data_IF_081357827997
#
_entry.id   IF_081357827997
#
_cell.length_a   1.000
_cell.length_b   1.000
_cell.length_c   1.000
_cell.angle_alpha   90.00
_cell.angle_beta   90.00
_cell.angle_gamma   90.00
#
_symmetry.space_group_name_H-M   'P 1'
#
loop_
_entity.id
_entity.type
_entity.pdbx_description
1 polymer ?
#
# COMPACT_ATOMS: atom_id res chain seq x y z
N UNK A 1 -10.21 -1.39 -14.22
CA UNK A 1 -9.42 -0.70 -13.60
C UNK A 1 -8.36 -1.68 -13.27
N UNK A 2 -6.86 -1.19 -12.95
CA UNK A 2 -5.91 -2.12 -12.82
C UNK A 2 -5.48 -1.89 -11.47
N UNK A 3 -5.81 -2.89 -10.48
CA UNK A 3 -4.99 -2.68 -9.24
C UNK A 3 -2.85 -2.93 -8.98
N UNK A 4 -2.12 -2.21 -8.89
CA UNK A 4 -1.23 -2.10 -9.13
C UNK A 4 -0.32 -2.37 -6.84
N UNK A 5 0.32 -2.99 -6.87
CA UNK A 5 0.96 -2.71 -5.42
C UNK A 5 2.05 -3.14 -5.65
N UNK A 6 3.01 -2.16 -4.88
CA UNK A 6 4.28 -1.80 -5.32
C UNK A 6 4.96 -2.04 -3.69
N UNK A 7 5.93 -2.92 -3.29
CA UNK A 7 6.26 -3.10 -2.40
C UNK A 7 7.45 -1.92 -2.21
N UNK A 8 7.59 -1.37 -0.70
CA UNK A 8 8.32 -0.29 -0.83
C UNK A 8 9.54 -0.55 -0.22
N UNK A 9 10.47 -0.90 -0.34
CA UNK A 9 11.72 -1.31 0.87
C UNK A 9 12.27 0.33 1.22
N UNK A 10 12.28 0.60 2.67
CA UNK A 10 12.17 1.86 2.97
C UNK A 10 14.20 1.61 3.82
N UNK A 11 15.30 2.47 3.24
CA UNK A 11 16.68 2.36 4.38
C UNK A 11 16.89 2.35 5.40
N UNK A 12 15.42 3.49 5.91
CA UNK A 12 15.59 3.56 7.70
C UNK A 12 14.99 2.63 8.16
N UNK A 13 15.50 1.25 8.06
CA UNK A 13 15.51 0.20 9.12
C UNK A 13 16.69 -0.94 8.38
N UNK A 14 17.62 -0.94 8.71
CA UNK A 14 18.93 -1.13 7.45
C UNK A 14 19.00 -2.71 8.79
N UNK A 15 18.31 -4.07 8.28
CA UNK A 15 18.42 -5.38 9.19
C UNK A 15 19.26 -5.88 8.80
N UNK A 16 20.49 -6.50 9.49
CA UNK A 16 21.44 -7.71 9.04
C UNK A 16 20.69 -8.65 7.87
N UNK A 17 21.91 -8.26 6.69
CA UNK A 17 22.17 -8.66 5.18
C UNK A 17 20.64 -10.18 5.06
N UNK A 18 20.67 -11.21 6.06
CA UNK A 18 19.84 -12.10 5.52
C UNK A 18 18.09 -12.12 6.26
N UNK A 19 17.97 -11.07 7.36
CA UNK A 19 16.75 -10.89 7.69
C UNK A 19 16.73 -9.81 6.49
N UNK A 20 17.15 -8.87 5.94
CA UNK A 20 16.87 -7.84 4.87
C UNK A 20 16.15 -8.58 3.62
N UNK A 21 16.89 -9.73 3.11
CA UNK A 21 16.83 -10.59 2.16
C UNK A 21 15.36 -11.54 2.57
N UNK A 22 15.04 -11.73 3.38
CA UNK A 22 13.60 -13.01 3.76
C UNK A 22 12.68 -12.16 4.31
N UNK A 23 12.79 -9.87 4.68
CA UNK A 23 11.87 -9.12 5.04
C UNK A 23 11.21 -8.94 3.70
N UNK A 24 12.35 -9.06 2.71
CA UNK A 24 11.94 -8.55 1.19
C UNK A 24 11.19 -9.20 0.52
N UNK A 25 11.49 -10.42 0.68
CA UNK A 25 10.70 -11.87 -0.55
C UNK A 25 9.34 -11.92 0.64
N UNK A 26 9.12 -11.69 1.68
CA UNK A 26 7.94 -11.12 2.59
C UNK A 26 7.07 -10.58 1.80
N UNK A 27 7.74 -9.30 1.82
CA UNK A 27 6.88 -8.09 1.53
C UNK A 27 6.36 -8.18 0.17
N UNK A 28 7.44 -8.66 -1.09
CA UNK A 28 6.85 -8.84 -2.55
C UNK A 28 5.88 -9.86 -2.29
N UNK A 29 5.63 -11.07 -1.55
CA UNK A 29 4.53 -11.89 -1.61
C UNK A 29 3.58 -11.44 -1.08
N UNK A 30 3.11 -10.16 -0.13
CA UNK A 30 2.14 -10.04 0.48
C UNK A 30 1.29 -8.82 -0.60
N UNK A 31 2.79 -7.74 -1.24
CA UNK A 31 1.99 -7.50 -1.94
C UNK A 31 1.25 -7.76 -3.26
N UNK A 32 1.87 -8.69 -3.68
CA UNK A 32 0.99 -9.84 -4.66
C UNK A 32 -0.27 -10.50 -4.06
N UNK A 33 -0.24 -11.00 -2.61
CA UNK A 33 -1.42 -11.45 -2.21
C UNK A 33 -2.32 -10.37 -2.33
N UNK A 34 -1.70 -9.39 -1.92
CA UNK A 34 -2.55 -8.00 -1.51
C UNK A 34 -3.60 -7.67 -2.90
N UNK A 35 -2.40 -7.26 -4.23
CA UNK A 35 -3.57 -7.38 -5.35
C UNK A 35 -3.89 -8.52 -6.13
N UNK A 36 -4.08 -9.89 -5.86
CA UNK A 36 -4.47 -10.67 -7.18
C UNK A 36 -5.67 -11.65 -5.94
N UNK A 37 -5.74 -11.32 -4.50
CA UNK A 37 -6.55 -12.04 -3.91
C UNK A 37 -7.20 -11.23 -3.20
N UNK A 38 -6.77 -10.03 -2.25
CA UNK A 38 -7.60 -9.75 -1.48
C UNK A 38 -8.17 -8.27 -2.38
N UNK A 39 -7.69 -7.47 -3.28
CA UNK A 39 -8.05 -6.75 -3.73
C UNK A 39 -9.17 -6.98 -4.75
N UNK A 40 -8.83 -8.18 -5.81
CA UNK A 40 -9.63 -8.71 -7.19
C UNK A 40 -10.83 -7.68 -7.32
N UNK A 41 -11.68 -7.90 -6.36
CA UNK A 41 -12.82 -7.71 -6.18
C UNK A 41 -13.26 -6.34 -6.75
N UNK A 42 -12.15 -5.34 -6.49
CA UNK A 42 -12.39 -4.24 -6.87
C UNK A 42 -12.21 -3.60 -8.33
N UNK A 43 -11.89 -4.76 -9.05
CA UNK A 43 -11.71 -4.48 -10.11
C UNK A 43 -12.97 -4.49 -11.20
N UNK A 44 -13.83 -5.50 -10.56
CA UNK A 44 -15.30 -5.31 -10.85
C UNK A 44 -16.20 -4.32 -9.84
N UNK A 45 -15.90 -3.11 -9.63
CA UNK A 45 -17.06 -2.31 -9.07
C UNK A 45 -16.88 -0.90 -10.46
N UNK A 46 -18.41 -0.84 -10.24
CA UNK A 46 -18.77 0.00 -11.20
C UNK A 46 -18.57 1.78 -9.86
N UNK A 47 -18.66 2.70 -10.61
CA UNK A 47 -18.22 2.68 -12.09
C UNK A 47 -16.58 2.17 -12.47
N UNK A 48 -16.52 1.83 -13.34
CA UNK A 48 -14.73 1.58 -13.69
C UNK A 48 -14.20 2.82 -13.85
N UNK A 49 -13.19 2.72 -12.51
CA UNK A 49 -12.34 3.46 -12.36
C UNK A 49 -11.16 3.32 -12.79
N UNK A 50 -10.36 4.14 -12.93
CA UNK A 50 -8.83 4.53 -13.23
C UNK A 50 -8.74 3.85 -12.14
N UNK A 51 -6.61 3.13 -12.82
CA UNK A 51 -6.26 2.11 -11.89
C UNK A 51 -5.58 2.79 -10.78
N UNK A 52 -5.73 1.67 -9.64
CA UNK A 52 -5.50 2.17 -8.11
C UNK A 52 -3.59 1.62 -8.14
N UNK A 53 -2.70 2.48 -7.64
CA UNK A 53 -1.89 2.19 -7.39
C UNK A 53 -1.53 2.25 -5.78
N UNK A 54 -1.06 1.12 -5.11
CA UNK A 54 -1.11 0.86 -3.68
C UNK A 54 0.40 1.33 -3.18
N UNK A 55 1.36 1.20 -2.38
CA UNK A 55 2.38 1.30 -2.01
C UNK A 55 2.44 0.72 -0.68
N UNK A 56 3.27 -0.67 -0.50
CA UNK A 56 3.18 -1.22 1.18
C UNK A 56 4.92 -1.16 1.51
N UNK A 57 5.05 -0.83 2.76
CA UNK A 57 6.17 -0.74 3.39
C UNK A 57 6.24 -1.68 4.79
N UNK A 58 7.24 -1.78 5.24
CA UNK A 58 7.16 -2.50 6.75
C UNK A 58 7.70 -0.65 7.32
N UNK A 59 7.06 -0.66 8.35
CA UNK A 59 7.44 0.49 9.70
C UNK A 59 8.72 0.00 10.48
N UNK A 60 8.99 1.08 11.44
CA UNK A 60 10.23 0.40 11.72
C UNK A 60 10.26 -0.20 13.27
N UNK A 61 8.91 -0.71 13.14
CA UNK A 61 8.42 -1.83 14.08
C UNK A 61 8.01 -3.12 13.47
N UNK A 62 8.35 -3.24 11.67
CA UNK A 62 8.42 -4.33 10.96
C UNK A 62 6.69 -4.09 10.83
N UNK A 63 5.75 -3.32 11.40
CA UNK A 63 4.49 -3.74 10.96
C UNK A 63 4.35 -3.08 9.53
N UNK A 64 3.27 -3.84 8.73
CA UNK A 64 3.06 -3.61 7.41
C UNK A 64 2.19 -2.22 7.41
N UNK A 65 2.24 -1.58 6.58
CA UNK A 65 1.62 0.01 6.02
C UNK A 65 1.79 0.35 5.00
N UNK A 66 0.45 0.59 4.97
CA UNK A 66 -0.48 0.96 3.36
C UNK A 66 -1.02 2.23 2.76
N UNK A 67 -0.51 2.58 1.53
CA UNK A 67 -0.98 4.00 0.83
C UNK A 67 -1.51 4.10 -0.70
N UNK A 68 -2.19 4.76 -0.79
CA UNK A 68 -2.84 5.14 -2.34
C UNK A 68 -1.98 6.22 -3.01
N UNK A 69 -0.89 6.03 -3.70
CA UNK A 69 -0.10 6.81 -4.60
C UNK A 69 -0.81 7.81 -5.74
N UNK A 70 -1.80 7.69 -6.45
CA UNK A 70 -2.22 8.51 -7.38
C UNK A 70 -3.72 8.62 -7.03
N UNK A 71 -4.68 9.52 -7.15
CA UNK A 71 -5.96 10.39 -7.29
C UNK A 71 -6.69 9.34 -7.68
N UNK A 72 -7.29 8.92 -6.37
CA UNK A 72 -9.02 7.39 -6.80
C UNK A 72 -9.48 8.47 -5.85
N UNK A 73 -11.49 8.04 -6.28
CA UNK A 73 -12.55 8.49 -5.64
C UNK A 73 -12.35 7.95 -3.92
N UNK A 74 -12.94 8.39 -3.40
CA UNK A 74 -13.49 8.48 -2.11
C UNK A 74 -13.96 6.62 -1.70
N UNK A 75 -14.38 6.24 -2.46
CA UNK A 75 -14.82 4.80 -2.23
C UNK A 75 -13.99 3.95 -2.58
N UNK A 76 -12.98 3.67 -3.19
CA UNK A 76 -11.88 2.84 -3.43
C UNK A 76 -10.97 3.31 -1.95
N UNK A 77 -10.78 4.69 -1.91
CA UNK A 77 -10.19 4.88 -0.58
C UNK A 77 -10.36 3.73 0.77
N UNK A 78 -12.07 4.13 0.69
CA UNK A 78 -12.44 3.02 1.79
C UNK A 78 -12.58 1.46 1.98
N UNK A 79 -12.87 0.84 0.68
CA UNK A 79 -12.08 -0.49 0.24
C UNK A 79 -11.44 -0.58 0.36
N UNK A 80 -10.41 -0.27 -0.29
CA UNK A 80 -8.57 -0.32 0.12
C UNK A 80 -8.55 -0.75 1.84
N UNK A 81 -8.78 0.47 2.12
CA UNK A 81 -8.60 0.60 3.78
C UNK A 81 -9.61 -0.90 4.19
N UNK A 82 -10.71 -0.93 4.35
CA UNK A 82 -11.54 -1.98 5.11
C UNK A 82 -11.01 -3.34 4.67
N UNK A 83 -10.35 -3.50 3.34
CA UNK A 83 -9.28 -5.07 2.94
C UNK A 83 -7.91 -4.87 3.73
N UNK A 84 -7.31 -3.61 3.39
CA UNK A 84 -6.37 -3.65 4.07
C UNK A 84 -6.14 -3.92 6.14
N UNK A 85 -7.56 -3.16 6.71
CA UNK A 85 -7.73 -3.20 7.77
C UNK A 85 -7.86 -4.68 8.86
N UNK A 86 -8.45 -5.23 7.83
CA UNK A 86 -8.79 -7.00 7.48
C UNK A 86 -7.52 -7.81 7.63
N UNK A 87 -6.45 -7.08 7.05
CA UNK A 87 -4.99 -7.87 7.42
C UNK A 87 -4.23 -7.31 8.08
N UNK A 88 -4.74 -6.34 8.98
CA UNK A 88 -3.77 -5.52 10.06
C UNK A 88 -2.84 -4.67 9.66
N UNK A 89 -3.00 -4.01 8.14
CA UNK A 89 -1.89 -3.11 7.47
C UNK A 89 -2.73 -1.81 7.97
N UNK A 90 -1.69 -1.02 8.57
CA UNK A 90 -1.88 0.11 9.17
C UNK A 90 -1.71 1.65 7.68
N UNK A 91 -2.53 2.25 7.86
CA UNK A 91 -2.87 4.18 6.77
C UNK A 91 -1.18 4.16 7.35
N UNK A 92 -0.39 4.19 6.18
CA UNK A 92 0.79 5.55 6.10
C UNK A 92 0.07 7.01 6.04
N UNK A 93 -0.14 7.53 7.18
CA UNK A 93 -0.09 9.30 6.94
C UNK A 93 1.06 9.26 6.83
N UNK A 94 1.51 9.92 5.51
CA UNK A 94 2.16 11.15 5.49
C UNK A 94 2.11 12.33 6.11
N UNK A 95 3.18 12.73 7.00
CA UNK A 95 2.81 14.09 7.77
C UNK A 95 2.71 15.08 6.20
N UNK A 96 1.92 15.71 6.44
CA UNK A 96 1.59 16.60 5.51
C UNK A 96 2.43 17.17 5.00
N UNK A 97 3.70 17.30 4.47
CA UNK A 97 4.53 17.83 3.90
C UNK A 97 4.27 18.42 2.40
N UNK A 98 3.62 19.32 2.46
CA UNK A 98 3.37 20.09 1.13
C UNK A 98 2.26 20.59 0.95
N UNK A 99 1.77 21.41 1.72
CA UNK A 99 1.00 22.91 1.56
C UNK A 99 1.87 24.18 1.13
N UNK A 100 2.11 23.73 -0.06
CA UNK A 100 2.53 25.00 -0.99
C UNK A 100 1.35 25.75 -1.34
N UNK A 101 1.83 27.09 -0.36
CA UNK A 101 1.32 27.84 -0.66
C UNK A 101 1.23 29.10 -1.66
N UNK A 102 0.43 28.75 -2.76
CA UNK A 102 1.03 29.69 -3.80
C UNK A 102 0.53 31.08 -3.35
N UNK A 103 1.07 32.26 -3.49
CA UNK A 103 0.96 33.59 -3.08
C UNK A 103 0.20 33.93 -4.88
#
# INVERSE_FOLDING_TARGET
MTITVVPIIEPDVKPAAPLAKVMTERLSRLARELQDEHLKDLDHMEPLFEDVVIYISYNSKYTIRWKIVNDVPEHAITEVGAKCDKLGYIRWKTASLNSFNRK
#
